data_IF_080442160547
#
_entry.id   IF_080442160547
#
_cell.length_a   1.000
_cell.length_b   1.000
_cell.length_c   1.000
_cell.angle_alpha   90.00
_cell.angle_beta   90.00
_cell.angle_gamma   90.00
#
_symmetry.space_group_name_H-M   'P 1'
#
loop_
_entity.id
_entity.type
_entity.pdbx_description
1 polymer ?
#
# COMPACT_ATOMS: atom_id res chain seq x y z
N UNK A 1 -16.90 17.33 -53.22
CA UNK A 1 -17.46 18.42 -52.58
C UNK A 1 -17.37 18.02 -50.70
N UNK A 2 -17.40 19.12 -50.33
CA UNK A 2 -17.38 19.14 -48.92
C UNK A 2 -16.24 18.40 -47.91
N UNK A 3 -14.99 19.02 -47.88
CA UNK A 3 -14.42 18.54 -46.58
C UNK A 3 -14.86 19.61 -45.12
N UNK A 4 -14.65 18.52 -44.80
CA UNK A 4 -15.01 18.15 -43.05
C UNK A 4 -13.66 18.28 -41.95
N UNK A 5 -12.75 19.52 -42.01
CA UNK A 5 -11.42 19.54 -40.96
C UNK A 5 -11.67 18.43 -39.48
N UNK A 6 -10.76 18.21 -39.13
CA UNK A 6 -10.23 17.61 -37.71
C UNK A 6 -9.69 17.92 -36.72
N UNK A 7 -10.73 18.35 -35.93
CA UNK A 7 -10.82 19.07 -34.21
C UNK A 7 -9.17 18.85 -33.65
N UNK A 8 -8.82 20.10 -33.02
CA UNK A 8 -7.64 20.09 -32.61
C UNK A 8 -8.00 19.34 -31.26
N UNK A 9 -6.46 18.46 -31.21
CA UNK A 9 -6.11 18.17 -29.64
C UNK A 9 -5.37 18.93 -29.07
N UNK A 10 -6.36 19.89 -27.73
CA UNK A 10 -5.64 20.67 -26.49
C UNK A 10 -5.07 19.64 -26.08
N UNK A 11 -3.73 20.12 -25.67
CA UNK A 11 -2.44 19.49 -24.43
C UNK A 11 -3.14 20.39 -23.43
N UNK A 12 -3.24 18.95 -22.61
CA UNK A 12 -3.36 19.06 -21.03
C UNK A 12 -2.38 18.80 -20.66
N UNK A 13 -1.36 19.98 -20.17
CA UNK A 13 -0.27 19.39 -19.51
C UNK A 13 -0.70 19.66 -17.50
N UNK A 14 -0.99 18.35 -17.35
CA UNK A 14 -0.94 18.32 -15.98
C UNK A 14 -0.24 19.38 -15.47
N UNK A 15 -0.66 20.52 -14.60
CA UNK A 15 0.27 20.79 -13.29
C UNK A 15 -0.23 20.15 -12.57
N UNK A 16 1.08 19.53 -11.53
CA UNK A 16 0.77 19.32 -10.23
C UNK A 16 0.44 20.29 -9.41
N UNK A 17 -0.43 20.42 -8.78
CA UNK A 17 -0.79 21.07 -7.94
C UNK A 17 -0.36 20.95 -6.26
N UNK A 18 0.35 21.48 -5.85
CA UNK A 18 0.72 21.21 -4.23
C UNK A 18 -0.81 21.68 -3.40
N UNK A 19 -1.42 20.87 -2.44
CA UNK A 19 -2.52 21.57 -1.72
C UNK A 19 -1.50 22.43 -0.49
N UNK A 20 -2.49 23.62 -0.85
CA UNK A 20 -2.47 24.53 -0.36
C UNK A 20 -3.28 24.49 0.99
N UNK A 21 -3.02 24.49 2.36
CA UNK A 21 -3.47 24.41 3.36
C UNK A 21 -3.98 25.66 3.82
N UNK A 22 -5.39 25.92 3.58
CA UNK A 22 -5.96 27.02 4.06
C UNK A 22 -5.87 27.45 5.93
N UNK A 23 -5.35 28.12 6.02
CA UNK A 23 -5.00 29.16 7.26
C UNK A 23 -5.91 29.98 7.42
N UNK A 24 -6.94 29.90 8.29
CA UNK A 24 -8.19 30.81 8.80
C UNK A 24 -7.57 31.70 9.36
N UNK A 25 -7.49 32.92 8.88
CA UNK A 25 -6.96 34.53 10.00
C UNK A 25 -8.18 34.98 10.19
N UNK A 26 -8.45 35.03 11.88
CA UNK A 26 -9.18 35.89 12.58
C UNK A 26 -8.92 37.33 12.50
N UNK A 27 -9.61 37.78 11.79
CA UNK A 27 -9.15 39.62 11.71
C UNK A 27 -9.09 40.21 12.95
N UNK A 28 -8.42 40.72 13.28
CA UNK A 28 -8.67 41.99 14.79
C UNK A 28 -8.07 43.20 13.94
N UNK A 29 -9.02 43.87 14.00
CA UNK A 29 -9.01 45.14 13.61
C UNK A 29 -8.23 46.55 14.83
N UNK A 30 -7.35 46.52 13.98
CA UNK A 30 -6.64 47.96 15.12
C UNK A 30 -5.54 48.86 14.27
N UNK A 31 -6.35 49.56 13.41
CA UNK A 31 -5.28 50.56 12.22
C UNK A 31 -4.97 51.56 13.36
N UNK A 32 -3.84 51.90 13.47
CA UNK A 32 -2.97 53.44 13.73
C UNK A 32 -2.11 53.58 12.61
N UNK A 33 -2.52 55.16 12.01
CA UNK A 33 -2.08 55.63 10.91
C UNK A 33 -0.89 56.45 11.07
N UNK A 34 0.35 56.14 10.92
CA UNK A 34 1.51 56.53 10.77
C UNK A 34 2.57 55.61 10.42
N UNK A 35 3.57 55.81 8.96
CA UNK A 35 4.29 55.57 8.93
C UNK A 35 4.49 54.29 7.91
N UNK A 36 4.31 55.08 6.78
CA UNK A 36 4.48 54.40 5.19
C UNK A 36 5.10 53.72 4.78
N UNK A 37 6.23 52.87 5.66
CA UNK A 37 7.25 51.87 5.05
C UNK A 37 6.77 50.36 5.50
N UNK A 38 5.75 49.76 6.20
CA UNK A 38 5.09 48.81 6.26
C UNK A 38 3.88 47.74 5.49
N UNK A 39 4.04 47.67 4.41
CA UNK A 39 2.93 46.96 3.58
C UNK A 39 4.64 46.12 2.19
N UNK A 40 4.67 45.44 2.96
CA UNK A 40 5.74 44.39 2.23
C UNK A 40 4.99 43.57 3.36
N UNK A 41 3.94 42.57 2.66
CA UNK A 41 3.91 41.05 3.43
C UNK A 41 4.86 40.68 4.28
N UNK A 42 5.04 40.52 5.32
CA UNK A 42 5.42 39.86 6.11
C UNK A 42 6.23 38.93 5.76
N UNK A 43 6.98 38.38 5.28
CA UNK A 43 7.80 37.20 4.81
C UNK A 43 8.52 37.55 6.62
N UNK A 44 8.51 36.43 6.98
CA UNK A 44 9.08 36.24 8.36
C UNK A 44 10.67 36.29 7.98
N UNK A 45 11.06 37.58 7.84
CA UNK A 45 12.99 37.30 7.75
C UNK A 45 13.28 36.87 8.97
N UNK A 46 13.46 35.45 9.07
CA UNK A 46 14.19 34.60 10.00
C UNK A 46 15.78 34.98 10.23
N UNK A 47 15.78 35.97 11.05
CA UNK A 47 17.01 36.32 11.48
C UNK A 47 17.93 35.22 11.52
N UNK A 48 19.25 35.94 10.86
CA UNK A 48 20.71 34.71 11.17
C UNK A 48 20.64 34.26 12.41
N UNK A 49 20.78 32.76 12.34
CA UNK A 49 21.54 32.58 13.84
C UNK A 49 22.89 33.30 14.10
N UNK A 50 22.53 33.83 15.43
CA UNK A 50 23.85 34.92 15.68
C UNK A 50 25.19 33.90 15.74
N UNK A 51 26.04 34.08 15.05
CA UNK A 51 27.45 33.64 15.02
C UNK A 51 27.93 32.98 15.86
N UNK A 52 28.06 32.29 16.95
CA UNK A 52 28.41 31.79 17.93
C UNK A 52 30.05 32.11 17.65
N UNK A 53 30.52 33.23 17.80
CA UNK A 53 31.96 34.01 18.01
C UNK A 53 32.69 32.60 18.58
N UNK A 54 33.98 31.93 18.51
CA UNK A 54 34.73 30.70 18.99
C UNK A 54 35.63 31.55 19.75
N UNK A 55 36.48 32.77 19.29
CA UNK A 55 37.42 33.86 20.15
C UNK A 55 36.86 35.08 20.66
N UNK A 56 36.84 34.96 21.44
CA UNK A 56 36.72 36.31 22.09
C UNK A 56 37.88 37.14 22.39
N UNK A 57 38.78 37.04 22.09
CA UNK A 57 39.99 37.71 21.90
C UNK A 57 39.65 39.14 20.49
N UNK A 58 39.62 39.86 21.19
CA UNK A 58 39.42 41.00 19.97
C UNK A 58 40.47 41.04 18.73
N UNK A 59 39.70 41.14 17.39
CA UNK A 59 40.82 41.01 16.42
C UNK A 59 42.02 42.15 16.37
N UNK A 60 43.26 42.09 15.95
CA UNK A 60 44.20 43.24 16.26
C UNK A 60 43.82 44.38 14.82
N UNK A 61 42.72 44.14 13.86
CA UNK A 61 42.19 45.01 13.30
C UNK A 61 40.88 45.21 13.41
N UNK A 62 40.37 46.39 14.15
CA UNK A 62 38.99 46.43 14.23
C UNK A 62 38.33 46.71 12.95
N UNK A 63 37.71 46.13 12.08
CA UNK A 63 36.96 46.62 11.39
C UNK A 63 35.63 47.62 11.49
N UNK A 64 35.75 48.51 10.80
CA UNK A 64 34.66 50.21 11.11
C UNK A 64 33.27 49.43 10.66
N UNK A 65 32.66 49.77 11.11
CA UNK A 65 31.49 49.83 10.65
C UNK A 65 30.71 50.47 9.08
N UNK A 66 31.19 51.52 9.25
CA UNK A 66 31.67 51.31 7.44
C UNK A 66 32.40 50.65 6.64
N UNK A 67 33.60 49.54 6.79
CA UNK A 67 33.46 48.97 6.17
C UNK A 67 32.56 47.46 5.99
N UNK A 68 31.87 47.10 7.16
CA UNK A 68 30.87 46.24 7.35
C UNK A 68 29.72 46.59 6.05
N UNK A 69 29.38 47.69 6.15
CA UNK A 69 28.07 48.41 5.13
C UNK A 69 28.43 48.62 3.49
N UNK A 70 30.11 48.94 3.42
CA UNK A 70 30.49 48.58 2.40
C UNK A 70 30.86 47.07 1.85
N UNK A 71 31.18 46.16 2.31
CA UNK A 71 31.13 44.94 2.05
C UNK A 71 29.39 44.65 1.91
N UNK A 72 28.16 44.58 2.78
CA UNK A 72 27.15 44.56 2.50
C UNK A 72 26.55 45.26 1.36
N UNK A 73 27.01 46.20 0.72
CA UNK A 73 26.37 46.54 -0.40
C UNK A 73 27.40 45.89 -1.33
N UNK A 74 28.84 46.02 -1.33
CA UNK A 74 29.44 45.00 -2.22
C UNK A 74 28.75 43.34 -2.77
N UNK A 75 28.21 43.13 -1.11
CA UNK A 75 27.74 41.43 -1.69
C UNK A 75 26.06 42.18 -2.23
N UNK A 76 25.77 42.79 -2.21
CA UNK A 76 23.88 42.91 -2.72
C UNK A 76 24.32 43.53 -3.90
N UNK A 77 24.96 44.28 -4.56
CA UNK A 77 25.36 44.54 -5.86
C UNK A 77 25.52 43.23 -6.77
N UNK A 78 24.87 42.73 -7.45
CA UNK A 78 24.65 41.62 -8.25
C UNK A 78 26.03 41.31 -9.16
N UNK A 79 27.07 40.76 -8.82
CA UNK A 79 28.29 40.21 -9.50
C UNK A 79 27.90 41.00 -11.09
N UNK A 80 28.77 42.11 -11.47
CA UNK A 80 28.87 42.17 -12.87
C UNK A 80 29.68 41.41 -13.41
N UNK A 81 29.14 40.37 -13.82
CA UNK A 81 29.34 39.40 -14.81
C UNK A 81 30.07 40.19 -16.41
N UNK A 82 31.24 39.58 -16.29
CA UNK A 82 32.00 40.79 -17.20
C UNK A 82 30.69 39.79 -18.98
N UNK A 83 30.58 41.05 -19.74
CA UNK A 83 30.25 40.73 -20.82
C UNK A 83 30.62 39.19 -21.40
N UNK A 84 29.79 38.15 -22.05
CA UNK A 84 30.38 37.30 -22.86
C UNK A 84 31.15 37.78 -24.09
N UNK A 85 32.17 37.87 -24.28
CA UNK A 85 33.34 37.64 -25.33
C UNK A 85 32.74 36.86 -26.15
N UNK A 86 32.77 37.74 -27.54
CA UNK A 86 32.44 36.70 -28.53
C UNK A 86 33.86 36.97 -29.75
N UNK A 87 34.46 35.74 -29.72
CA UNK A 87 35.75 35.43 -30.25
C UNK A 87 35.48 35.32 -31.43
N UNK A 88 36.02 36.51 -32.50
CA UNK A 88 35.19 36.73 -33.87
C UNK A 88 36.32 35.88 -34.92
N UNK A 89 37.36 36.62 -34.42
CA UNK A 89 38.78 35.96 -35.28
C UNK A 89 38.57 33.93 -35.38
N UNK A 90 38.66 33.74 -36.49
CA UNK A 90 38.92 32.41 -36.54
C UNK A 90 40.26 31.65 -36.16
N UNK A 91 40.99 32.13 -35.97
CA UNK A 91 42.77 32.51 -35.20
C UNK A 91 42.12 32.43 -34.31
N UNK A 92 41.90 33.04 -33.23
CA UNK A 92 41.78 33.24 -31.75
C UNK A 92 41.17 31.95 -31.22
N UNK A 93 39.66 31.86 -31.80
CA UNK A 93 38.79 30.89 -31.59
C UNK A 93 39.33 29.34 -31.77
N UNK A 94 40.49 29.16 -33.08
CA UNK A 94 41.33 28.09 -32.73
C UNK A 94 42.08 28.05 -31.68
N UNK A 95 43.10 28.82 -31.44
CA UNK A 95 44.03 28.88 -30.27
C UNK A 95 42.78 28.82 -29.02
N UNK A 96 41.91 29.52 -28.69
CA UNK A 96 40.69 29.07 -27.36
C UNK A 96 40.60 27.74 -27.52
N UNK A 97 39.94 27.06 -28.75
CA UNK A 97 39.87 25.54 -28.26
C UNK A 97 40.79 24.91 -28.11
N UNK A 98 41.89 24.91 -28.36
CA UNK A 98 43.21 24.06 -28.27
C UNK A 98 43.72 24.43 -26.57
N UNK A 99 43.45 25.51 -26.16
CA UNK A 99 44.04 25.91 -25.00
C UNK A 99 42.81 25.26 -24.00
N UNK A 100 41.37 25.28 -24.26
CA UNK A 100 40.48 24.75 -23.39
C UNK A 100 40.62 22.90 -23.79
N UNK A 101 41.25 22.66 -25.08
CA UNK A 101 41.42 21.27 -24.77
C UNK A 101 42.17 20.74 -23.93
N UNK A 102 43.27 21.32 -24.15
CA UNK A 102 44.70 21.20 -23.26
C UNK A 102 44.52 20.71 -21.34
N UNK A 103 43.51 22.18 -20.92
CA UNK A 103 43.13 22.80 -20.02
C UNK A 103 41.95 21.12 -19.85
N UNK A 104 40.92 19.93 -20.18
CA UNK A 104 40.58 19.78 -19.76
C UNK A 104 40.90 18.11 -19.87
N UNK A 105 42.22 18.01 -20.92
CA UNK A 105 43.09 16.80 -20.65
C UNK A 105 43.59 16.57 -19.52
N UNK A 106 44.95 17.93 -19.04
CA UNK A 106 45.43 17.80 -18.10
C UNK A 106 44.49 18.18 -16.34
N UNK A 107 43.34 17.87 -16.65
CA UNK A 107 42.63 17.88 -15.38
C UNK A 107 42.11 16.58 -15.07
N UNK A 108 41.83 15.32 -16.43
CA UNK A 108 41.88 14.13 -16.39
C UNK A 108 43.16 13.44 -16.62
N UNK A 109 44.03 13.89 -16.29
CA UNK A 109 45.08 13.53 -15.90
C UNK A 109 45.50 13.36 -14.67
N UNK A 110 44.74 14.71 -14.45
CA UNK A 110 45.08 14.89 -12.68
C UNK A 110 43.73 13.77 -11.87
N UNK A 111 42.86 13.08 -12.35
CA UNK A 111 41.87 12.90 -11.94
C UNK A 111 41.05 12.67 -12.68
N UNK A 112 41.65 11.03 -13.20
CA UNK A 112 41.10 10.20 -14.18
C UNK A 112 39.55 9.89 -14.00
N UNK A 113 39.07 9.54 -12.23
CA UNK A 113 38.19 9.04 -12.36
C UNK A 113 37.10 9.72 -11.77
N UNK A 114 37.06 10.98 -11.87
CA UNK A 114 35.95 12.03 -11.46
C UNK A 114 35.11 12.13 -13.10
N UNK A 115 34.08 11.55 -12.94
CA UNK A 115 32.96 11.45 -14.41
C UNK A 115 33.00 12.78 -15.17
N UNK A 116 32.47 14.37 -13.56
CA UNK A 116 31.73 15.14 -14.08
C UNK A 116 32.65 16.11 -15.00
N UNK A 117 34.38 16.08 -14.92
CA UNK A 117 35.20 16.41 -15.95
C UNK A 117 34.66 15.96 -17.16
N UNK A 118 34.92 14.89 -17.30
CA UNK A 118 34.36 13.67 -18.47
C UNK A 118 32.98 14.72 -18.80
N UNK A 119 32.43 14.40 -17.99
CA UNK A 119 30.75 14.97 -18.82
C UNK A 119 31.01 16.53 -19.14
N UNK A 120 31.44 17.84 -19.02
CA UNK A 120 31.79 18.89 -18.86
C UNK A 120 32.70 19.28 -20.16
N UNK A 121 33.18 18.08 -20.51
CA UNK A 121 34.42 18.15 -21.39
C UNK A 121 33.74 17.70 -22.86
N UNK A 122 33.19 16.70 -22.60
CA UNK A 122 31.94 16.25 -23.91
C UNK A 122 31.00 17.35 -24.37
N UNK A 123 30.75 18.03 -23.25
CA UNK A 123 29.45 18.76 -23.32
C UNK A 123 29.61 20.00 -24.14
N UNK A 124 31.30 20.40 -23.48
CA UNK A 124 31.91 21.55 -24.54
C UNK A 124 32.50 21.11 -25.75
N UNK A 125 33.04 20.20 -26.14
CA UNK A 125 32.87 19.58 -27.31
C UNK A 125 31.58 19.47 -28.17
N UNK A 126 30.52 19.16 -28.03
CA UNK A 126 29.38 19.37 -28.09
C UNK A 126 28.91 20.99 -28.68
N UNK A 127 29.14 22.02 -27.19
CA UNK A 127 28.84 23.19 -27.92
C UNK A 127 29.56 23.82 -28.53
N UNK A 128 30.74 23.39 -29.49
CA UNK A 128 31.29 23.73 -30.39
C UNK A 128 31.03 22.82 -31.20
N UNK A 129 30.17 22.21 -31.73
CA UNK A 129 29.47 21.18 -32.65
C UNK A 129 30.51 20.24 -33.40
N UNK A 130 31.42 20.00 -32.68
CA UNK A 130 32.45 18.94 -33.12
C UNK A 130 32.21 17.44 -32.65
N UNK A 131 31.29 17.08 -32.97
CA UNK A 131 30.75 16.14 -32.56
C UNK A 131 31.71 14.14 -32.58
N UNK A 132 32.27 14.45 -33.28
CA UNK A 132 33.77 13.13 -33.46
C UNK A 132 34.40 13.17 -32.46
N UNK A 133 34.56 14.50 -32.42
CA UNK A 133 35.83 14.37 -30.60
C UNK A 133 34.64 14.32 -29.47
N UNK A 134 33.81 14.52 -29.09
CA UNK A 134 33.02 14.68 -27.92
C UNK A 134 32.77 13.14 -28.40
N UNK A 135 32.54 12.28 -29.29
CA UNK A 135 32.18 11.04 -29.09
C UNK A 135 33.43 10.36 -28.66
N UNK A 136 34.46 10.49 -29.00
CA UNK A 136 35.70 10.32 -28.63
C UNK A 136 35.38 10.48 -27.18
N UNK A 137 35.55 11.67 -26.62
CA UNK A 137 35.37 11.99 -25.04
C UNK A 137 34.39 11.04 -24.44
N UNK A 138 33.18 10.97 -24.80
CA UNK A 138 32.14 9.74 -24.34
C UNK A 138 32.58 8.34 -24.61
N UNK A 139 33.69 7.76 -25.37
CA UNK A 139 34.04 6.22 -25.50
C UNK A 139 34.96 6.49 -24.24
N UNK A 140 36.43 7.30 -24.52
CA UNK A 140 37.42 7.31 -23.55
C UNK A 140 36.65 7.15 -22.01
N UNK A 141 35.56 7.67 -21.60
CA UNK A 141 35.15 8.23 -20.43
C UNK A 141 34.18 6.90 -19.78
N UNK A 142 33.30 5.70 -21.08
CA UNK A 142 32.87 4.66 -20.83
C UNK A 142 34.14 3.63 -20.94
N UNK A 143 35.24 3.92 -21.04
CA UNK A 143 36.40 3.16 -20.60
C UNK A 143 36.90 3.11 -19.36
N UNK A 144 36.72 3.67 -18.75
CA UNK A 144 36.92 4.71 -17.54
C UNK A 144 36.10 3.98 -16.86
N UNK A 145 34.62 4.50 -16.73
CA UNK A 145 33.61 3.67 -15.88
C UNK A 145 32.81 3.39 -16.65
N UNK A 146 32.50 1.81 -16.97
CA UNK A 146 31.11 1.57 -17.92
C UNK A 146 30.10 1.13 -16.99
N UNK A 147 30.11 0.66 -15.49
CA UNK A 147 29.27 0.87 -14.55
C UNK A 147 28.73 2.05 -14.21
N UNK A 148 28.76 3.50 -14.18
CA UNK A 148 27.96 4.36 -14.28
C UNK A 148 27.02 4.85 -15.08
N UNK A 149 25.92 4.30 -14.82
CA UNK A 149 24.87 4.51 -16.18
C UNK A 149 24.31 6.24 -16.21
N UNK A 150 25.20 6.99 -15.59
CA UNK A 150 24.61 8.40 -15.43
C UNK A 150 25.50 8.92 -16.88
N UNK A 151 26.79 8.19 -17.29
CA UNK A 151 27.52 8.39 -18.77
C UNK A 151 26.57 8.23 -19.51
N UNK A 152 26.55 6.62 -19.45
CA UNK A 152 25.02 6.02 -20.17
C UNK A 152 23.78 7.24 -20.81
N UNK A 153 23.31 7.61 -20.07
CA UNK A 153 22.15 8.40 -20.31
C UNK A 153 22.63 9.27 -20.78
N UNK A 154 23.61 10.27 -20.19
CA UNK A 154 24.02 11.60 -20.79
C UNK A 154 24.61 11.53 -22.04
N UNK A 155 25.32 10.51 -22.50
CA UNK A 155 25.48 9.91 -23.90
C UNK A 155 24.71 10.02 -24.61
N UNK A 156 23.63 8.78 -24.30
CA UNK A 156 22.47 9.01 -25.34
C UNK A 156 21.71 10.39 -25.24
N UNK A 157 21.43 10.99 -24.25
CA UNK A 157 20.78 12.59 -24.45
C UNK A 157 21.69 13.22 -25.45
N UNK A 158 22.86 13.60 -25.32
CA UNK A 158 23.33 14.69 -26.34
C UNK A 158 23.31 13.58 -27.93
N UNK A 159 23.08 12.54 -27.80
CA UNK A 159 23.11 11.91 -29.24
C UNK A 159 21.74 12.23 -29.69
N UNK A 160 20.28 12.10 -29.43
CA UNK A 160 19.03 11.98 -29.27
C UNK A 160 19.15 13.77 -29.26
N UNK A 161 19.43 14.94 -28.73
CA UNK A 161 19.51 15.85 -28.82
C UNK A 161 19.87 16.70 -30.15
N UNK A 162 21.37 16.11 -30.69
CA UNK A 162 21.74 16.32 -32.14
C UNK A 162 21.00 15.70 -33.03
N UNK A 163 20.06 14.89 -32.66
CA UNK A 163 19.39 14.35 -34.07
C UNK A 163 19.73 13.12 -35.07
N UNK A 164 20.61 12.39 -33.86
CA UNK A 164 21.79 11.41 -34.28
C UNK A 164 21.14 9.76 -33.96
N UNK A 165 20.08 9.57 -34.39
CA UNK A 165 19.03 8.64 -33.92
C UNK A 165 19.88 7.44 -33.62
N UNK A 166 20.09 6.91 -34.76
CA UNK A 166 21.21 5.58 -34.98
C UNK A 166 22.43 5.27 -33.63
N UNK A 167 23.05 6.83 -33.68
CA UNK A 167 23.86 6.71 -32.66
C UNK A 167 23.36 6.41 -31.35
N UNK A 168 22.18 7.50 -31.33
CA UNK A 168 21.90 6.98 -29.71
C UNK A 168 21.08 5.05 -29.59
N UNK A 169 20.39 4.89 -30.86
CA UNK A 169 20.14 3.35 -30.61
C UNK A 169 21.41 2.75 -30.32
N UNK A 170 22.73 2.48 -30.63
CA UNK A 170 23.58 2.00 -30.44
C UNK A 170 24.20 2.48 -28.92
N UNK A 171 24.26 3.53 -28.70
CA UNK A 171 24.63 3.76 -27.36
C UNK A 171 23.66 2.93 -26.31
N UNK A 172 21.98 3.12 -26.70
CA UNK A 172 21.13 2.51 -25.52
C UNK A 172 20.93 1.16 -25.81
N UNK A 173 21.78 0.15 -27.14
CA UNK A 173 21.85 -1.06 -27.32
C UNK A 173 22.94 -1.84 -26.66
N UNK A 174 23.86 -1.35 -26.59
CA UNK A 174 25.40 -1.56 -25.69
C UNK A 174 25.20 -1.40 -24.14
N UNK A 175 24.32 0.29 -23.90
CA UNK A 175 24.24 0.33 -22.35
C UNK A 175 23.53 -0.66 -21.59
N UNK A 176 22.20 -1.29 -22.60
CA UNK A 176 21.45 -2.24 -21.60
C UNK A 176 21.90 -3.49 -21.57
N UNK A 177 22.81 -3.97 -22.71
CA UNK A 177 23.72 -5.15 -22.42
C UNK A 177 24.65 -5.44 -21.81
N UNK A 178 25.17 -4.22 -21.14
CA UNK A 178 26.05 -4.12 -20.81
C UNK A 178 25.45 -4.03 -19.17
N UNK A 179 24.56 -3.55 -19.03
CA UNK A 179 23.60 -2.55 -17.71
C UNK A 179 22.47 -3.23 -17.60
N UNK A 180 22.04 -4.57 -17.57
CA UNK A 180 20.49 -4.95 -17.37
C UNK A 180 19.89 -4.85 -17.01
N UNK A 181 20.27 -4.73 -15.48
CA UNK A 181 19.48 -4.40 -14.34
C UNK A 181 19.49 -3.12 -13.67
N UNK A 182 19.61 -2.28 -14.99
CA UNK A 182 19.70 -0.52 -14.79
C UNK A 182 18.33 -0.05 -15.12
N UNK A 183 17.25 -0.17 -14.65
CA UNK A 183 15.70 -0.34 -15.62
C UNK A 183 15.84 1.34 -16.21
N UNK A 184 16.48 2.59 -15.57
CA UNK A 184 16.42 3.81 -16.16
C UNK A 184 16.85 3.27 -17.66
N UNK A 185 17.96 2.48 -17.86
CA UNK A 185 18.64 2.78 -19.19
C UNK A 185 17.32 2.24 -19.90
N UNK A 186 16.19 1.11 -19.88
CA UNK A 186 15.27 0.38 -20.59
C UNK A 186 14.22 1.53 -20.78
N UNK A 187 14.13 2.27 -19.50
CA UNK A 187 12.63 3.24 -19.90
C UNK A 187 13.27 4.51 -21.04
N UNK A 188 14.24 5.24 -20.97
CA UNK A 188 14.89 6.20 -21.40
C UNK A 188 15.15 5.48 -22.88
N UNK A 189 15.47 4.25 -23.38
CA UNK A 189 15.47 3.68 -24.28
C UNK A 189 13.94 3.46 -25.38
N UNK A 190 13.05 3.08 -24.19
CA UNK A 190 12.00 2.72 -24.88
C UNK A 190 11.01 3.99 -25.26
N UNK A 191 11.05 5.11 -24.21
CA UNK A 191 10.78 6.28 -24.50
C UNK A 191 11.08 6.69 -25.65
N UNK A 192 12.86 6.91 -26.14
CA UNK A 192 13.09 7.37 -27.17
C UNK A 192 12.57 6.59 -28.57
N UNK A 193 11.87 5.24 -28.31
CA UNK A 193 11.45 4.87 -29.69
C UNK A 193 9.81 5.18 -29.92
N UNK A 194 9.44 5.40 -28.29
CA UNK A 194 8.31 5.89 -28.77
C UNK A 194 7.52 7.38 -28.81
N UNK A 195 8.91 7.75 -28.64
CA UNK A 195 9.05 9.56 -29.26
C UNK A 195 9.38 9.69 -30.66
N UNK A 196 9.71 8.70 -31.41
CA UNK A 196 10.31 8.55 -32.52
C UNK A 196 8.61 7.44 -33.51
N UNK A 197 8.22 7.30 -33.20
CA UNK A 197 6.66 6.72 -33.76
C UNK A 197 7.02 5.25 -33.90
N UNK A 198 8.44 4.64 -33.08
CA UNK A 198 8.59 2.93 -33.97
C UNK A 198 7.82 2.48 -32.42
N UNK A 199 6.95 1.55 -32.81
CA UNK A 199 5.77 1.10 -32.19
C UNK A 199 6.28 -0.44 -31.36
N UNK A 200 6.72 -1.21 -32.89
CA UNK A 200 7.74 -2.25 -33.15
C UNK A 200 8.76 -2.41 -32.29
N UNK A 201 9.61 -1.59 -32.58
CA UNK A 201 11.09 -0.92 -31.45
C UNK A 201 10.96 -0.89 -30.53
N UNK A 202 10.12 -0.62 -29.64
CA UNK A 202 9.66 -0.45 -28.34
C UNK A 202 9.11 -1.85 -27.74
N UNK A 203 8.38 -2.31 -28.40
CA UNK A 203 8.18 -3.93 -28.30
C UNK A 203 9.27 -5.03 -28.17
N UNK A 204 9.54 -4.56 -29.08
CA UNK A 204 11.21 -5.59 -28.92
C UNK A 204 12.17 -5.30 -28.05
N UNK A 205 12.18 -3.62 -27.21
CA UNK A 205 13.54 -3.64 -26.46
C UNK A 205 12.50 -4.31 -24.94
N UNK A 206 11.07 -4.00 -24.61
CA UNK A 206 10.40 -4.75 -23.79
C UNK A 206 10.63 -6.24 -23.48
N UNK A 207 10.31 -6.70 -24.82
CA UNK A 207 10.75 -8.03 -24.96
C UNK A 207 11.49 -8.71 -24.40
N UNK A 208 12.99 -7.91 -25.19
CA UNK A 208 14.34 -8.11 -24.15
C UNK A 208 14.57 -7.68 -22.78
N UNK A 209 13.75 -6.69 -22.37
CA UNK A 209 13.69 -6.37 -21.27
C UNK A 209 12.58 -7.67 -20.20
N UNK A 210 12.22 -7.96 -20.49
CA UNK A 210 11.03 -8.67 -19.74
C UNK A 210 12.02 -10.43 -19.68
N UNK A 211 12.72 -10.19 -20.51
CA UNK A 211 13.69 -11.62 -20.61
C UNK A 211 14.72 -11.46 -19.02
N UNK A 212 15.07 -10.55 -18.44
CA UNK A 212 15.67 -10.59 -17.49
C UNK A 212 14.89 -10.16 -16.08
N UNK A 213 13.37 -10.36 -16.46
CA UNK A 213 12.90 -10.52 -15.25
C UNK A 213 12.90 -9.55 -14.60
N UNK A 214 12.37 -8.17 -14.69
CA UNK A 214 12.70 -6.72 -13.84
C UNK A 214 11.24 -7.19 -12.62
N UNK A 215 11.37 -6.02 -11.88
CA UNK A 215 10.78 -5.68 -10.90
C UNK A 215 9.24 -5.57 -11.49
N UNK A 216 8.08 -5.43 -10.59
CA UNK A 216 6.63 -5.40 -10.96
C UNK A 216 6.55 -4.08 -11.97
N UNK A 217 7.33 -3.03 -11.54
CA UNK A 217 6.79 -1.44 -12.82
C UNK A 217 7.35 -1.71 -13.89
N UNK A 218 8.39 -2.51 -14.44
CA UNK A 218 8.71 -2.86 -15.71
C UNK A 218 7.19 -3.44 -16.50
N UNK A 219 6.85 -4.77 -16.13
CA UNK A 219 5.75 -5.18 -16.50
C UNK A 219 4.54 -4.42 -16.57
N UNK A 220 4.37 -3.68 -15.72
CA UNK A 220 3.41 -2.41 -15.44
C UNK A 220 3.80 -1.51 -16.50
N UNK A 221 4.83 -1.42 -16.64
CA UNK A 221 5.27 -0.22 -17.60
C UNK A 221 4.70 -1.12 -18.94
N UNK A 222 4.90 -2.16 -19.56
CA UNK A 222 4.95 -2.50 -20.83
C UNK A 222 3.32 -2.76 -20.74
N UNK A 223 2.62 -3.13 -19.81
CA UNK A 223 1.35 -3.15 -19.70
C UNK A 223 0.22 -2.15 -20.19
N UNK A 224 0.88 -1.00 -19.17
CA UNK A 224 0.33 0.88 -19.82
C UNK A 224 0.69 0.90 -21.30
N UNK A 225 1.81 0.58 -21.39
CA UNK A 225 2.26 0.63 -23.03
C UNK A 225 1.33 0.16 -23.95
N UNK A 226 1.17 -0.88 -23.89
CA UNK A 226 0.38 -1.99 -24.93
C UNK A 226 -1.11 -0.80 -24.59
N UNK A 227 -1.83 -0.90 -23.80
CA UNK A 227 -2.79 -0.14 -23.07
C UNK A 227 -3.30 1.32 -24.17
N UNK A 228 -1.74 1.70 -23.89
CA UNK A 228 -2.02 3.31 -24.67
C UNK A 228 -2.21 2.87 -26.42
N UNK A 229 -1.75 1.87 -27.11
CA UNK A 229 -2.53 1.52 -28.25
C UNK A 229 -3.20 0.46 -28.22
N UNK A 230 -4.19 0.45 -27.52
CA UNK A 230 -5.23 -0.42 -27.23
C UNK A 230 -5.42 -1.57 -27.70
N UNK A 231 -3.88 -2.31 -27.41
CA UNK A 231 -3.37 -3.84 -27.42
C UNK A 231 -3.95 -4.39 -26.83
N UNK A 232 -5.38 -4.99 -26.31
CA UNK A 232 -6.01 -5.24 -25.25
C UNK A 232 -5.64 -6.64 -25.03
N UNK A 233 -5.56 -7.65 -26.12
CA UNK A 233 -5.01 -9.01 -26.46
C UNK A 233 -3.76 -9.28 -25.74
N UNK A 234 -2.47 -7.94 -26.43
CA UNK A 234 -1.33 -8.52 -26.20
C UNK A 234 -1.09 -8.00 -24.72
N UNK A 235 -2.05 -6.91 -24.07
CA UNK A 235 -1.76 -6.47 -22.31
C UNK A 235 -2.37 -8.14 -22.03
N UNK A 236 -3.09 -8.62 -22.21
CA UNK A 236 -3.70 -10.01 -21.53
C UNK A 236 -2.41 -11.08 -21.56
N UNK A 237 -2.01 -10.94 -22.30
CA UNK A 237 -0.56 -12.52 -22.50
C UNK A 237 0.19 -11.33 -21.61
N UNK A 238 0.87 -10.42 -21.72
CA UNK A 238 1.41 -9.76 -20.61
C UNK A 238 1.49 -9.77 -19.32
N UNK A 239 -0.25 -9.71 -18.71
CA UNK A 239 -0.41 -10.06 -17.48
C UNK A 239 -0.30 -11.14 -16.86
N UNK A 240 -0.53 -12.25 -18.09
CA UNK A 240 -0.93 -13.43 -17.83
C UNK A 240 0.78 -14.03 -17.48
N UNK A 241 1.96 -13.79 -17.96
CA UNK A 241 3.17 -13.80 -17.69
C UNK A 241 3.97 -12.94 -16.63
N UNK A 242 3.15 -12.32 -16.18
CA UNK A 242 3.63 -11.02 -14.85
C UNK A 242 2.87 -12.06 -13.63
N UNK A 243 2.28 -12.63 -13.69
CA UNK A 243 1.44 -13.22 -12.59
C UNK A 243 2.15 -14.48 -12.49
N UNK A 244 2.42 -15.19 -13.79
CA UNK A 244 3.55 -16.56 -13.69
C UNK A 244 4.96 -16.25 -12.98
N UNK A 245 5.55 -14.96 -12.86
CA UNK A 245 6.93 -14.60 -12.84
C UNK A 245 6.60 -13.78 -11.37
N UNK A 246 5.74 -13.26 -11.32
CA UNK A 246 5.41 -12.55 -10.09
C UNK A 246 4.02 -13.11 -9.54
N UNK A 247 4.06 -14.05 -8.49
CA UNK A 247 2.59 -14.25 -8.39
C UNK A 247 2.47 -14.00 -7.18
N UNK A 248 2.00 -12.26 -6.53
CA UNK A 248 1.76 -11.45 -5.60
C UNK A 248 0.21 -11.48 -6.19
N UNK A 249 -0.33 -11.38 -4.48
CA UNK A 249 -1.46 -11.22 -4.69
C UNK A 249 -1.93 -9.81 -5.35
N UNK A 250 -1.58 -8.81 -4.94
CA UNK A 250 -1.65 -7.41 -5.74
C UNK A 250 -1.28 -7.25 -7.33
N UNK A 251 -0.85 -8.39 -7.87
CA UNK A 251 -0.60 -8.67 -9.50
C UNK A 251 -1.64 -8.84 -9.77
N UNK A 252 -2.33 -10.10 -9.25
CA UNK A 252 -3.41 -11.05 -9.50
C UNK A 252 -5.22 -9.46 -9.58
N UNK A 253 -5.39 -9.15 -8.37
CA UNK A 253 -5.90 -8.00 -8.43
C UNK A 253 -5.89 -6.91 -9.22
N UNK A 254 -4.86 -6.55 -9.88
CA UNK A 254 -4.62 -5.90 -11.22
C UNK A 254 -5.33 -6.49 -12.43
N UNK A 255 -4.58 -7.64 -12.35
CA UNK A 255 -5.13 -8.65 -13.83
C UNK A 255 -6.74 -8.60 -14.02
N UNK A 256 -7.25 -8.77 -12.81
CA UNK A 256 -8.65 -8.76 -12.40
C UNK A 256 -9.44 -7.89 -12.68
N UNK A 257 -8.94 -6.60 -12.27
CA UNK A 257 -8.98 -4.98 -12.27
C UNK A 257 -8.79 -4.83 -13.76
N UNK A 258 -8.02 -5.18 -14.45
CA UNK A 258 -7.95 -4.99 -16.11
C UNK A 258 -9.41 -5.67 -16.55
N UNK A 259 -9.41 -6.76 -16.73
CA UNK A 259 -10.13 -8.07 -17.18
C UNK A 259 -11.63 -6.92 -16.91
N UNK A 260 -12.04 -7.10 -15.71
CA UNK A 260 -12.86 -5.90 -15.13
C UNK A 260 -13.33 -4.63 -16.28
N UNK A 261 -12.24 -4.13 -16.12
CA UNK A 261 -12.09 -2.54 -17.19
C UNK A 261 -12.90 -2.44 -18.56
N UNK A 262 -12.29 -3.68 -18.73
CA UNK A 262 -12.55 -3.97 -20.26
C UNK A 262 -13.78 -5.23 -20.62
N UNK A 263 -14.62 -5.03 -19.73
CA UNK A 263 -15.78 -5.64 -19.30
C UNK A 263 -16.15 -6.79 -19.56
N UNK A 264 -15.10 -7.58 -19.15
CA UNK A 264 -14.77 -9.66 -19.54
C UNK A 264 -14.97 -9.60 -18.13
N UNK A 265 -16.32 -9.67 -17.58
CA UNK A 265 -16.66 -9.71 -16.05
C UNK A 265 -16.32 -11.50 -16.02
N UNK A 266 -16.63 -12.49 -17.13
CA UNK A 266 -16.54 -13.91 -17.10
C UNK A 266 -15.46 -14.41 -16.32
N UNK A 267 -14.01 -13.19 -17.36
CA UNK A 267 -12.86 -13.27 -17.35
C UNK A 267 -12.01 -13.11 -16.11
N UNK A 268 -12.62 -12.07 -15.66
CA UNK A 268 -12.15 -11.58 -14.38
C UNK A 268 -12.07 -12.58 -13.12
N UNK A 269 -13.53 -13.26 -13.36
CA UNK A 269 -13.90 -14.37 -11.68
C UNK A 269 -13.30 -15.44 -12.23
N UNK A 270 -12.73 -15.69 -13.05
CA UNK A 270 -11.88 -16.85 -13.56
C UNK A 270 -10.09 -16.53 -12.99
N UNK A 271 -9.97 -15.55 -12.82
CA UNK A 271 -8.65 -14.51 -12.85
C UNK A 271 -8.76 -14.99 -11.34
N UNK A 272 -9.49 -14.27 -10.57
CA UNK A 272 -9.70 -14.63 -8.89
C UNK A 272 -10.04 -16.11 -8.61
N UNK A 273 -10.54 -16.84 -9.52
CA UNK A 273 -10.79 -17.94 -8.78
C UNK A 273 -9.49 -18.73 -8.80
N UNK A 274 -8.61 -18.95 -10.04
CA UNK A 274 -7.11 -19.30 -10.46
C UNK A 274 -6.48 -18.12 -9.01
N UNK A 275 -6.46 -17.31 -8.74
CA UNK A 275 -5.68 -16.45 -7.47
C UNK A 275 -6.20 -16.86 -6.30
N UNK A 276 -7.21 -17.32 -5.75
CA UNK A 276 -7.59 -18.24 -4.77
C UNK A 276 -6.84 -19.98 -5.07
N UNK A 277 -7.02 -20.32 -5.48
CA UNK A 277 -6.40 -21.62 -5.85
C UNK A 277 -4.84 -21.68 -5.61
N UNK A 278 -4.22 -20.21 -5.97
CA UNK A 278 -2.63 -20.38 -5.87
C UNK A 278 -2.31 -19.98 -4.43
N UNK A 279 -3.52 -18.39 -4.28
CA UNK A 279 -2.66 -17.71 -3.00
C UNK A 279 -3.60 -17.92 -2.08
N UNK A 280 -4.37 -19.04 -1.49
CA UNK A 280 -4.98 -18.83 -0.41
C UNK A 280 -4.20 -19.04 0.92
N UNK A 281 -3.29 -19.64 1.17
CA UNK A 281 -1.88 -19.76 2.19
C UNK A 281 -1.36 -18.32 2.44
N UNK A 282 -0.93 -17.58 1.39
CA UNK A 282 -0.48 -16.28 1.66
C UNK A 282 -0.61 -15.51 2.38
N UNK A 283 0.50 -14.72 3.22
CA UNK A 283 -0.02 -13.96 4.27
C UNK A 283 -0.70 -12.76 3.86
N UNK A 284 -0.97 -12.16 2.27
CA UNK A 284 -2.44 -11.37 2.08
C UNK A 284 -3.07 -12.13 0.89
N UNK A 285 -3.23 -12.99 1.45
CA UNK A 285 -4.83 -13.59 0.79
C UNK A 285 -5.59 -12.76 0.81
N UNK A 286 -5.80 -12.19 2.65
CA UNK A 286 -7.32 -11.67 3.10
C UNK A 286 -7.84 -10.18 2.11
N UNK A 287 -6.15 -9.56 1.46
CA UNK A 287 -6.33 -8.61 0.30
C UNK A 287 -7.10 -9.01 -1.07
N UNK A 288 -7.09 -10.44 -1.10
CA UNK A 288 -7.11 -11.12 -2.26
C UNK A 288 -8.85 -11.43 -2.24
N UNK A 289 -9.50 -11.96 -1.12
CA UNK A 289 -10.61 -12.24 -0.67
C UNK A 289 -11.57 -11.21 -0.64
N UNK A 290 -11.30 -9.95 -0.17
CA UNK A 290 -11.90 -8.68 0.03
C UNK A 290 -12.32 -8.22 -1.53
N UNK A 291 -10.95 -8.23 -2.28
CA UNK A 291 -11.12 -7.89 -3.77
C UNK A 291 -11.97 -8.75 -4.31
N UNK A 292 -11.99 -10.12 -4.48
CA UNK A 292 -12.78 -10.75 -4.83
C UNK A 292 -14.42 -10.76 -5.00
N UNK A 293 -14.79 -9.94 -3.21
CA UNK A 293 -15.94 -10.17 -2.95
C UNK A 293 -16.20 -8.65 -2.96
N UNK A 294 -15.62 -7.94 -2.88
CA UNK A 294 -16.20 -6.28 -4.18
C UNK A 294 -16.23 -6.59 -5.42
N UNK A 295 -15.60 -7.49 -5.75
CA UNK A 295 -16.04 -7.58 -7.39
C UNK A 295 -16.97 -7.96 -7.62
N UNK A 296 -17.93 -9.20 -6.60
CA UNK A 296 -19.09 -9.93 -6.84
C UNK A 296 -20.08 -9.06 -6.63
N UNK A 297 -19.96 -8.03 -5.52
CA UNK A 297 -20.67 -7.31 -4.97
C UNK A 297 -20.77 -6.14 -6.64
N UNK A 298 -19.89 -5.30 -7.12
CA UNK A 298 -20.15 -4.65 -8.36
C UNK A 298 -21.20 -5.78 -9.52
N UNK A 299 -20.72 -6.75 -9.60
CA UNK A 299 -21.58 -7.79 -10.60
C UNK A 299 -23.03 -8.06 -10.07
N UNK A 300 -23.64 -7.53 -9.03
CA UNK A 300 -24.33 -7.63 -8.39
C UNK A 300 -24.79 -8.90 -7.78
N UNK A 301 -23.74 -9.64 -7.81
CA UNK A 301 -24.16 -11.39 -7.13
C UNK A 301 -23.42 -11.56 -5.64
N UNK A 302 -24.56 -11.07 -5.00
CA UNK A 302 -24.62 -10.32 -3.82
C UNK A 302 -24.38 -11.97 -3.11
N UNK A 303 -25.16 -13.18 -3.83
CA UNK A 303 -24.49 -14.63 -2.45
C UNK A 303 -23.76 -15.59 -2.99
N UNK A 304 -22.89 -15.02 -4.07
CA UNK A 304 -21.11 -15.40 -4.22
C UNK A 304 -20.50 -14.22 -3.60
N UNK A 305 -20.28 -12.99 -3.36
CA UNK A 305 -19.69 -12.28 -2.30
C UNK A 305 -19.85 -12.66 -0.87
N UNK A 306 -21.05 -12.84 -0.45
CA UNK A 306 -21.19 -13.76 0.91
C UNK A 306 -20.82 -14.71 0.86
N UNK A 307 -21.13 -15.85 -0.03
CA UNK A 307 -20.23 -17.14 0.01
C UNK A 307 -18.25 -17.19 0.15
N UNK A 308 -17.95 -16.23 -0.50
CA UNK A 308 -16.34 -15.91 -0.88
C UNK A 308 -16.03 -15.27 0.72
N UNK A 309 -16.81 -14.01 0.93
CA UNK A 309 -16.54 -13.62 3.09
C UNK A 309 -16.72 -14.97 3.87
N UNK A 310 -17.88 -15.50 3.96
CA UNK A 310 -17.49 -16.71 4.92
C UNK A 310 -16.62 -17.51 4.38
N UNK A 311 -16.14 -18.55 3.25
CA UNK A 311 -15.13 -19.04 2.97
C UNK A 311 -13.69 -18.43 3.77
N UNK A 312 -13.45 -17.26 2.91
CA UNK A 312 -12.53 -16.74 3.71
C UNK A 312 -11.83 -16.58 5.52
N UNK A 313 -13.28 -16.55 5.97
CA UNK A 313 -13.16 -16.39 7.60
C UNK A 313 -12.79 -17.47 7.91
N UNK A 314 -13.05 -18.61 7.53
CA UNK A 314 -13.25 -19.79 8.07
C UNK A 314 -11.89 -20.38 7.56
N UNK A 315 -11.12 -19.55 6.01
CA UNK A 315 -9.40 -20.55 5.70
C UNK A 315 -8.50 -19.07 6.23
N UNK A 316 -8.46 -17.90 6.80
CA UNK A 316 -7.86 -17.19 6.83
C UNK A 316 -7.80 -17.60 8.83
N UNK A 317 -6.21 -17.45 9.10
CA UNK A 317 -6.36 -17.26 10.70
C UNK A 317 -6.92 -16.26 11.29
N UNK A 318 -7.10 -16.65 12.58
CA UNK A 318 -8.12 -15.27 13.19
C UNK A 318 -7.17 -14.07 13.65
N UNK A 319 -6.25 -14.41 13.73
CA UNK A 319 -5.26 -13.05 13.82
C UNK A 319 -5.17 -11.86 13.18
N UNK A 320 -5.39 -12.20 11.72
CA UNK A 320 -5.37 -11.54 10.56
C UNK A 320 -6.58 -11.74 9.92
N UNK A 321 -7.92 -11.40 10.28
CA UNK A 321 -9.19 -11.39 9.11
C UNK A 321 -9.94 -10.24 10.37
N UNK A 322 -9.26 -9.17 11.10
CA UNK A 322 -9.57 -8.20 11.51
C UNK A 322 -10.72 -6.94 10.17
N UNK A 323 -9.77 -6.51 9.24
CA UNK A 323 -10.54 -5.56 8.75
C UNK A 323 -11.34 -6.78 7.29
N UNK A 324 -11.50 -8.16 7.34
CA UNK A 324 -12.37 -9.09 6.58
C UNK A 324 -12.99 -9.19 7.65
N UNK A 325 -13.28 -9.35 8.50
CA UNK A 325 -14.78 -9.25 9.13
C UNK A 325 -15.04 -7.78 9.38
N UNK A 326 -14.56 -6.51 9.36
CA UNK A 326 -15.08 -5.39 9.27
C UNK A 326 -15.85 -5.22 7.93
N UNK A 327 -15.40 -5.89 6.82
CA UNK A 327 -15.70 -5.77 5.21
C UNK A 327 -17.23 -6.38 5.08
N UNK A 328 -17.10 -7.81 5.63
CA UNK A 328 -18.51 -8.41 6.05
C UNK A 328 -19.59 -8.12 6.27
N UNK A 329 -18.88 -7.75 7.99
CA UNK A 329 -19.95 -6.58 8.41
C UNK A 329 -20.79 -5.33 7.62
N UNK A 330 -19.92 -4.23 6.77
CA UNK A 330 -20.10 -3.58 6.04
C UNK A 330 -20.91 -4.17 5.07
N UNK A 331 -20.78 -5.19 4.66
CA UNK A 331 -21.38 -6.18 3.45
C UNK A 331 -22.64 -6.50 3.71
N UNK A 332 -22.69 -7.59 4.86
CA UNK A 332 -24.26 -7.58 5.37
C UNK A 332 -25.28 -6.63 6.07
N UNK A 333 -24.44 -5.51 6.15
CA UNK A 333 -25.80 -4.32 6.65
C UNK A 333 -26.17 -3.78 5.37
N UNK A 334 -25.95 -3.96 4.48
CA UNK A 334 -26.41 -3.19 3.06
C UNK A 334 -26.91 -3.86 2.40
N UNK A 335 -26.77 -5.56 2.41
CA UNK A 335 -27.46 -6.48 0.99
C UNK A 335 -27.93 -7.39 2.34
N UNK A 336 -27.67 -7.64 3.61
CA UNK A 336 -28.56 -9.08 4.30
C UNK A 336 -29.34 -8.38 5.22
N UNK A 337 -30.17 -9.75 5.16
CA UNK A 337 -30.92 -9.29 6.19
C UNK A 337 -30.67 -9.28 7.54
N UNK A 338 -31.83 -8.91 8.67
CA UNK A 338 -31.60 -8.95 10.02
C UNK A 338 -30.80 -9.79 10.60
N UNK A 339 -31.13 -11.20 10.39
CA UNK A 339 -30.42 -12.00 11.08
C UNK A 339 -29.02 -12.31 10.47
N UNK A 340 -28.85 -12.45 9.21
CA UNK A 340 -27.46 -12.64 9.03
C UNK A 340 -26.64 -11.21 9.13
N UNK A 341 -27.00 -10.09 9.49
CA UNK A 341 -26.48 -8.82 10.03
C UNK A 341 -26.03 -9.15 11.63
N UNK A 342 -27.22 -9.84 12.31
CA UNK A 342 -26.89 -9.97 13.77
C UNK A 342 -25.44 -10.98 13.97
N UNK A 343 -26.28 -12.50 13.15
CA UNK A 343 -24.68 -13.50 12.82
C UNK A 343 -23.40 -12.50 12.95
N UNK A 344 -23.25 -12.10 11.68
CA UNK A 344 -21.81 -10.89 11.09
C UNK A 344 -21.47 -10.37 12.18
N UNK A 345 -22.09 -9.64 13.04
CA UNK A 345 -21.94 -8.95 14.18
C UNK A 345 -21.50 -9.80 15.52
N UNK A 346 -21.88 -10.91 15.72
CA UNK A 346 -21.69 -11.43 16.75
C UNK A 346 -20.42 -12.68 16.62
N UNK A 347 -20.26 -12.80 14.48
CA UNK A 347 -18.98 -13.40 14.55
C UNK A 347 -17.82 -12.28 15.07
N UNK A 348 -17.83 -11.02 14.30
CA UNK A 348 -17.09 -10.00 14.71
C UNK A 348 -16.71 -9.92 16.20
N UNK A 349 -17.57 -10.29 17.12
CA UNK A 349 -17.48 -9.81 18.17
C UNK A 349 -16.79 -11.34 18.95
N UNK A 350 -17.12 -12.36 18.50
CA UNK A 350 -16.76 -13.29 19.18
C UNK A 350 -15.02 -13.37 18.73
N UNK A 351 -14.81 -13.01 17.27
CA UNK A 351 -13.31 -13.09 17.06
C UNK A 351 -12.41 -11.87 18.19
N UNK A 352 -13.08 -10.86 18.13
CA UNK A 352 -12.66 -9.70 19.16
C UNK A 352 -12.57 -10.68 20.98
N UNK A 353 -13.18 -11.65 21.51
CA UNK A 353 -13.09 -11.86 22.45
C UNK A 353 -12.10 -12.84 22.51
N UNK A 354 -11.93 -13.81 21.52
CA UNK A 354 -10.88 -14.74 21.25
C UNK A 354 -9.84 -14.15 21.46
N UNK A 355 -9.19 -13.19 20.48
CA UNK A 355 -8.58 -12.47 20.74
C UNK A 355 -7.19 -12.02 22.07
N UNK A 356 -8.54 -11.46 22.68
CA UNK A 356 -8.35 -10.63 23.90
C UNK A 356 -8.52 -11.27 24.95
N UNK A 357 -8.78 -12.75 24.75
CA UNK A 357 -8.70 -14.08 25.63
C UNK A 357 -6.89 -14.27 25.76
N UNK A 358 -7.01 -14.32 24.24
CA UNK A 358 -5.51 -14.79 24.07
C UNK A 358 -4.26 -13.65 24.22
N UNK A 359 -4.54 -12.86 24.11
CA UNK A 359 -3.71 -12.09 24.35
C UNK A 359 -3.09 -11.79 26.36
N UNK A 360 -4.56 -11.46 26.73
CA UNK A 360 -4.82 -12.02 28.56
C UNK A 360 -5.47 -12.93 28.75
N UNK A 361 -4.83 -14.36 29.17
CA UNK A 361 -5.94 -15.34 29.52
C UNK A 361 -6.26 -15.39 31.12
N UNK A 362 -5.77 -14.37 31.91
CA UNK A 362 -6.36 -14.04 32.98
C UNK A 362 -7.36 -12.87 33.42
N UNK A 363 -7.73 -12.21 32.21
CA UNK A 363 -8.43 -11.23 32.52
C UNK A 363 -10.09 -11.94 32.79
N UNK A 364 -10.74 -11.42 33.90
CA UNK A 364 -12.10 -11.94 34.31
C UNK A 364 -13.20 -11.10 33.78
N UNK A 365 -12.78 -9.95 33.04
CA UNK A 365 -13.68 -9.24 32.23
C UNK A 365 -13.88 -9.52 31.37
N UNK A 366 -12.66 -9.85 30.30
CA UNK A 366 -13.14 -10.07 29.19
C UNK A 366 -13.90 -11.85 29.00
N UNK A 367 -13.34 -12.56 29.70
CA UNK A 367 -14.32 -13.81 29.62
C UNK A 367 -15.73 -13.61 29.99
N UNK A 368 -15.84 -13.07 31.04
CA UNK A 368 -17.30 -12.61 31.43
C UNK A 368 -18.29 -11.89 30.28
N UNK A 369 -17.67 -10.73 29.49
CA UNK A 369 -18.02 -10.12 28.23
C UNK A 369 -18.29 -11.07 27.41
N UNK A 370 -17.40 -12.33 27.09
CA UNK A 370 -16.98 -13.32 25.70
C UNK A 370 -18.70 -14.30 26.28
N UNK A 371 -18.64 -14.81 27.27
CA UNK A 371 -19.70 -15.97 28.03
C UNK A 371 -21.00 -14.93 27.86
N UNK A 372 -21.37 -13.60 28.36
CA UNK A 372 -22.65 -12.94 27.94
C UNK A 372 -23.03 -13.02 26.68
N UNK A 373 -21.76 -12.46 25.75
CA UNK A 373 -22.19 -12.85 23.75
C UNK A 373 -22.90 -14.03 24.03
N UNK A 374 -22.17 -15.51 24.36
CA UNK A 374 -22.30 -16.64 23.92
C UNK A 374 -23.66 -17.28 24.47
N UNK A 375 -24.26 -16.39 26.00
CA UNK A 375 -25.40 -16.85 26.43
C UNK A 375 -26.57 -15.77 25.68
N UNK A 376 -26.35 -14.60 25.27
CA UNK A 376 -27.24 -13.99 24.05
C UNK A 376 -27.93 -14.62 22.88
N UNK A 377 -26.80 -15.33 22.28
CA UNK A 377 -27.16 -16.10 21.10
C UNK A 377 -27.70 -17.26 21.34
N UNK A 378 -27.32 -18.03 22.26
CA UNK A 378 -28.19 -19.34 22.80
C UNK A 378 -27.62 -20.38 22.32
N UNK A 379 -26.26 -20.64 21.53
CA UNK A 379 -25.60 -21.95 21.22
C UNK A 379 -25.49 -22.45 22.64
N UNK A 380 -25.49 -23.78 22.99
CA UNK A 380 -26.05 -24.69 23.98
C UNK A 380 -24.35 -25.37 24.58
N UNK A 381 -23.57 -25.77 23.10
CA UNK A 381 -22.20 -26.07 22.91
C UNK A 381 -21.40 -25.37 23.08
N UNK A 382 -21.28 -24.12 22.69
CA UNK A 382 -20.13 -23.39 22.77
C UNK A 382 -20.94 -22.67 24.03
N UNK A 383 -21.56 -22.31 24.56
CA UNK A 383 -21.31 -21.81 26.16
C UNK A 383 -20.57 -22.62 27.23
N UNK A 384 -21.24 -24.11 26.62
CA UNK A 384 -20.46 -24.94 27.61
C UNK A 384 -18.63 -25.00 27.54
N UNK A 385 -18.79 -24.79 26.55
CA UNK A 385 -17.08 -24.63 25.95
C UNK A 385 -16.23 -23.54 26.24
N UNK A 386 -16.93 -22.36 26.28
CA UNK A 386 -16.68 -20.97 26.80
C UNK A 386 -16.53 -20.74 28.32
N UNK A 387 -17.42 -21.85 29.05
CA UNK A 387 -17.53 -22.00 30.33
C UNK A 387 -15.97 -22.49 30.57
N UNK A 388 -16.22 -23.49 30.18
CA UNK A 388 -14.88 -24.39 30.72
C UNK A 388 -13.31 -24.18 30.55
N UNK A 389 -13.29 -23.44 29.32
CA UNK A 389 -12.17 -22.36 28.72
C UNK A 389 -11.31 -21.55 29.89
N UNK A 390 -13.17 -20.74 30.52
CA UNK A 390 -12.70 -19.79 30.90
C UNK A 390 -12.45 -20.32 32.88
N UNK A 391 -13.06 -21.10 33.37
CA UNK A 391 -12.42 -22.03 34.33
C UNK A 391 -11.34 -22.76 34.52
N UNK A 392 -10.67 -23.27 33.31
CA UNK A 392 -9.04 -23.48 33.26
C UNK A 392 -8.07 -22.54 33.20
N UNK A 393 -8.47 -21.09 32.84
CA UNK A 393 -7.65 -19.86 32.80
C UNK A 393 -7.73 -19.30 34.08
N UNK A 394 -8.72 -18.82 34.61
CA UNK A 394 -8.81 -17.90 35.66
C UNK A 394 -8.36 -18.08 36.58
N UNK A 395 -7.79 -17.25 37.67
CA UNK A 395 -7.60 -17.27 38.91
C UNK A 395 -8.62 -17.87 39.71
N UNK A 396 -8.30 -18.85 40.58
CA UNK A 396 -8.77 -19.67 41.66
C UNK A 396 -9.41 -18.46 42.61
N UNK A 397 -9.45 -16.87 42.97
CA UNK A 397 -10.13 -16.11 43.06
C UNK A 397 -11.00 -15.55 42.76
N UNK A 398 -11.32 -15.79 41.11
CA UNK A 398 -12.42 -15.41 40.53
C UNK A 398 -13.14 -16.73 39.91
N UNK A 399 -12.71 -17.97 39.93
CA UNK A 399 -13.62 -19.17 39.66
C UNK A 399 -14.59 -19.93 40.23
N UNK A 400 -14.73 -19.07 41.44
CA UNK A 400 -15.88 -19.69 42.20
C UNK A 400 -17.13 -18.39 41.34
N UNK A 401 -17.31 -17.51 40.80
CA UNK A 401 -18.29 -17.04 40.19
C UNK A 401 -18.83 -17.22 38.93
N UNK A 402 -17.79 -17.69 38.13
CA UNK A 402 -17.93 -18.67 37.08
C UNK A 402 -18.25 -20.25 36.97
N UNK A 403 -18.53 -21.07 38.12
CA UNK A 403 -18.70 -21.95 38.62
C UNK A 403 -20.35 -21.44 38.98
N UNK A 404 -20.31 -20.79 39.81
CA UNK A 404 -21.69 -20.77 40.41
C UNK A 404 -22.70 -20.35 39.01
N UNK A 405 -22.57 -19.49 38.37
CA UNK A 405 -23.27 -18.85 37.38
C UNK A 405 -23.61 -20.20 35.87
N UNK A 406 -22.41 -20.81 36.05
CA UNK A 406 -22.38 -22.46 35.08
C UNK A 406 -23.07 -23.49 35.94
N UNK A 407 -23.39 -23.51 37.13
CA UNK A 407 -24.37 -24.46 37.41
C UNK A 407 -25.70 -24.02 37.50
N UNK A 408 -25.91 -22.50 37.92
CA UNK A 408 -27.29 -21.82 37.66
C UNK A 408 -28.09 -21.71 35.99
N UNK A 409 -27.26 -21.93 35.03
CA UNK A 409 -27.43 -22.04 34.04
C UNK A 409 -27.76 -23.59 33.89
N UNK A 410 -27.08 -24.34 33.97
CA UNK A 410 -27.48 -26.02 34.20
C UNK A 410 -28.60 -26.06 35.02
N UNK A 411 -28.99 -25.89 35.72
CA UNK A 411 -30.22 -25.73 37.07
C UNK A 411 -31.05 -25.76 36.11
N UNK A 412 -31.33 -24.01 35.84
CA UNK A 412 -32.19 -23.50 35.51
C UNK A 412 -32.99 -24.17 34.28
N UNK A 413 -32.26 -24.29 33.22
CA UNK A 413 -32.55 -25.30 31.95
C UNK A 413 -32.97 -26.85 32.06
N UNK A 414 -32.12 -27.84 33.13
CA UNK A 414 -32.56 -28.97 33.52
C UNK A 414 -34.39 -28.84 34.12
N UNK A 415 -34.42 -27.67 34.67
CA UNK A 415 -35.72 -27.72 35.49
C UNK A 415 -36.82 -27.14 34.65
N UNK A 416 -36.46 -26.11 33.42
CA UNK A 416 -37.49 -26.17 32.50
C UNK A 416 -37.92 -27.20 31.59
N UNK A 417 -36.61 -27.86 31.46
CA UNK A 417 -36.75 -29.42 30.85
C UNK A 417 -37.44 -30.15 31.46
N UNK A 418 -37.25 -30.44 32.83
CA UNK A 418 -38.43 -31.08 33.92
C UNK A 418 -39.88 -30.69 33.42
N UNK A 419 -39.73 -29.48 33.64
CA UNK A 419 -41.36 -29.15 34.11
C UNK A 419 -42.08 -29.22 32.65
N UNK A 420 -40.98 -29.31 30.94
CA UNK A 420 -41.77 -29.79 29.98
C UNK A 420 -42.30 -30.68 30.24
N UNK A 421 -41.55 -31.52 30.23
CA UNK A 421 -42.32 -33.31 30.59
C UNK A 421 -43.09 -33.54 31.15
N UNK A 422 -42.66 -33.13 32.18
CA UNK A 422 -43.97 -33.22 33.19
C UNK A 422 -45.20 -32.57 33.69
N UNK A 423 -45.51 -31.05 32.32
CA UNK A 423 -46.73 -30.92 31.52
C UNK A 423 -46.93 -31.49 30.22
N UNK A 424 -46.18 -32.32 29.37
CA UNK A 424 -46.31 -33.26 28.41
C UNK A 424 -46.69 -34.35 29.14
N UNK A 425 -46.27 -35.29 29.98
CA UNK A 425 -46.66 -36.45 30.47
C UNK A 425 -48.26 -35.85 31.10
N UNK A 426 -48.68 -35.07 31.78
CA UNK A 426 -50.00 -34.02 32.05
C UNK A 426 -50.59 -34.21 30.81
N UNK A 427 -50.29 -34.07 30.13
CA UNK A 427 -51.28 -33.30 28.90
C UNK A 427 -51.32 -34.52 28.22
N UNK A 428 -50.70 -35.47 28.24
CA UNK A 428 -51.30 -36.66 27.17
C UNK A 428 -51.53 -37.73 28.61
N UNK A 429 -51.60 -37.83 29.56
CA UNK A 429 -52.30 -38.33 30.33
C UNK A 429 -53.68 -37.94 30.56
N UNK A 430 -53.95 -36.58 30.12
CA UNK A 430 -55.33 -35.78 29.91
C UNK A 430 -55.90 -36.54 28.49
N UNK A 431 -55.01 -36.36 27.66
CA UNK A 431 -55.46 -36.50 26.22
C UNK A 431 -56.30 -37.72 26.37
N UNK A 432 -55.64 -39.13 26.67
CA UNK A 432 -55.43 -40.17 26.52
C UNK A 432 -56.50 -41.05 27.45
N UNK A 433 -57.54 -40.01 28.50
CA UNK A 433 -58.55 -40.66 29.29
C UNK A 433 -57.61 -42.09 29.82
N UNK A 434 -56.44 -42.12 30.15
CA UNK A 434 -55.62 -43.14 30.49
C UNK A 434 -55.39 -42.99 32.18
N UNK A 435 -56.28 -43.43 32.77
CA UNK A 435 -56.60 -43.63 34.71
C UNK A 435 -55.27 -44.46 34.91
N UNK A 436 -54.04 -43.63 34.58
CA UNK A 436 -53.01 -44.03 35.33
C UNK A 436 -52.90 -43.56 36.76
N UNK A 437 -53.38 -45.16 37.26
CA UNK A 437 -53.18 -44.89 38.91
C UNK A 437 -52.92 -44.04 39.97
N UNK A 438 -53.51 -44.12 40.86
CA UNK A 438 -52.37 -42.90 41.48
C UNK A 438 -51.26 -43.77 42.10
N UNK A 439 -51.16 -45.17 41.89
CA UNK A 439 -49.96 -45.86 42.15
C UNK A 439 -48.54 -45.49 41.82
N UNK A 440 -48.88 -45.35 40.47
CA UNK A 440 -47.59 -45.06 39.41
C UNK A 440 -46.96 -43.53 39.98
N UNK A 441 -48.09 -43.06 40.27
CA UNK A 441 -47.28 -41.26 40.74
C UNK A 441 -46.57 -41.42 42.25
N UNK A 442 -46.89 -42.43 42.48
CA UNK A 442 -46.20 -43.04 44.26
C UNK A 442 -44.87 -44.00 43.52
N UNK A 443 -44.37 -44.05 42.28
CA UNK A 443 -43.13 -44.63 42.01
C UNK A 443 -42.07 -43.54 41.52
N UNK A 444 -42.79 -42.51 40.48
CA UNK A 444 -41.95 -41.38 40.06
C UNK A 444 -41.64 -40.17 41.32
N UNK A 445 -42.25 -40.30 42.23
CA UNK A 445 -41.76 -39.51 43.13
C UNK A 445 -40.99 -39.47 43.72
N UNK A 446 -40.68 -41.07 44.64
CA UNK A 446 -39.43 -41.85 45.60
C UNK A 446 -38.25 -41.40 44.16
N UNK A 447 -38.69 -41.93 43.07
CA UNK A 447 -37.17 -41.98 41.92
C UNK A 447 -36.49 -40.56 41.96
N UNK A 448 -37.79 -39.87 41.26
CA UNK A 448 -37.49 -37.62 41.12
C UNK A 448 -37.03 -37.55 42.57
N UNK A 449 -37.10 -37.72 43.62
CA UNK A 449 -36.74 -37.42 44.89
C UNK A 449 -35.15 -37.82 44.94
N UNK A 450 -35.24 -38.92 44.53
CA UNK A 450 -33.25 -40.06 44.87
C UNK A 450 -32.59 -39.41 43.21
N UNK A 451 -33.18 -38.77 42.15
CA UNK A 451 -32.51 -37.88 41.09
C UNK A 451 -32.16 -36.80 41.49
N UNK A 452 -32.98 -35.70 42.25
CA UNK A 452 -32.46 -34.96 43.28
C UNK A 452 -31.73 -34.74 44.10
N UNK A 453 -31.92 -36.00 44.80
CA UNK A 453 -30.39 -36.17 45.99
C UNK A 453 -29.28 -36.36 44.93
N UNK A 454 -29.69 -37.08 44.20
CA UNK A 454 -28.27 -37.47 43.32
C UNK A 454 -27.70 -35.83 42.79
N UNK A 455 -28.42 -34.62 42.57
CA UNK A 455 -27.97 -33.69 41.66
C UNK A 455 -27.48 -33.10 43.04
N UNK A 456 -28.24 -32.98 43.96
CA UNK A 456 -27.39 -32.35 45.26
C UNK A 456 -26.48 -32.95 45.64
N UNK A 457 -26.41 -34.21 45.61
CA UNK A 457 -24.93 -34.82 46.16
C UNK A 457 -23.77 -34.26 45.19
N UNK A 458 -24.27 -34.62 44.19
CA UNK A 458 -22.98 -33.86 42.75
C UNK A 458 -22.67 -32.25 43.26
N UNK A 459 -23.99 -31.79 43.73
CA UNK A 459 -23.69 -30.26 44.09
C UNK A 459 -22.95 -30.29 45.40
N UNK A 460 -23.67 -31.36 46.53
CA UNK A 460 -22.32 -30.69 47.78
C UNK A 460 -20.97 -31.75 46.94
N UNK A 461 -20.57 -32.62 46.37
CA UNK A 461 -19.17 -33.03 45.65
C UNK A 461 -18.73 -32.07 45.28
N UNK A 462 -19.35 -30.77 44.33
CA UNK A 462 -18.59 -29.68 43.84
C UNK A 462 -18.22 -28.48 44.32
N UNK A 463 -19.27 -28.25 45.66
CA UNK A 463 -18.94 -27.58 47.08
C UNK A 463 -18.42 -27.71 47.86
N UNK A 464 -17.78 -29.04 47.96
CA UNK A 464 -16.87 -29.55 49.40
C UNK A 464 -15.65 -29.71 48.58
N UNK A 465 -15.19 -29.50 47.36
CA UNK A 465 -13.88 -29.61 47.28
C UNK A 465 -13.05 -27.91 47.14
N UNK A 466 -13.68 -27.24 47.92
CA UNK A 466 -13.34 -25.99 48.11
C UNK A 466 -12.66 -25.56 49.53
#
# INVERSE_FOLDING_TARGET
>A
MSYTSPASYNNCCLILQAGSVSVTMSSSKDAHPTLGYLNRKDTEVKLPRPTRVKNKTPAPVQITAEQILREARERQEAENRPPKQKITDPTELSEYRLRKRKEFEDLIRRVRWNISVWIKYAQWEESQKDFNRARSVWERALEVDYKNHTLWLKYAEVEMKNKFINHARNVWDRAVTLLPRVDQLWYKYIHMEEMLGNVAGARQIFERWMSWMPDQQGWLSYIKFELRYNEIERARGIFERFVQCHPKVGAWIRFAKFEMKNGEVGRARNVYERAVEELADDEEAEQLFVAFAEFEERCKETERARCIYKFALDHIPKGRAEDLYKKFVGFEKQYGDREGIEDAIVGKRRFQYEEDVKKNPFNYDCWFDYIRLEESVGNKERIREVYERAISKVPPSEEKRYWQRYVYLWYVRSYALFHTIVWYCFFACLANNCYLSIRNLGLIMPFMKSLMRLIWSEQEMCTGMF
#
